data_IF_705470950866
#
_entry.id   IF_705470950866
#
_cell.length_a   1.000
_cell.length_b   1.000
_cell.length_c   1.000
_cell.angle_alpha   90.00
_cell.angle_beta   90.00
_cell.angle_gamma   90.00
#
_symmetry.space_group_name_H-M   'P 1'
#
loop_
_entity.id
_entity.type
_entity.pdbx_description
1 polymer ?
#
# COMPACT_ATOMS: atom_id res chain seq x y z
N UNK A 1 11.16 27.09 2.57
CA UNK A 1 10.35 26.19 2.60
C UNK A 1 11.22 24.88 2.83
N UNK A 2 10.69 24.06 3.19
CA UNK A 2 11.56 22.76 3.14
C UNK A 2 11.17 21.79 2.64
N UNK A 3 12.47 21.01 1.51
CA UNK A 3 11.94 20.20 0.60
C UNK A 3 11.41 18.64 1.56
N UNK A 4 12.19 18.64 2.89
CA UNK A 4 11.69 17.42 3.38
C UNK A 4 10.09 17.19 3.53
N UNK A 5 9.60 18.35 3.65
CA UNK A 5 7.78 18.34 3.37
C UNK A 5 7.45 17.87 2.14
N UNK A 6 8.06 17.59 1.06
CA UNK A 6 8.09 17.16 -0.13
C UNK A 6 8.43 15.49 -0.53
N UNK A 7 8.87 14.80 0.88
CA UNK A 7 9.24 13.55 0.63
C UNK A 7 8.10 12.46 0.54
N UNK A 8 8.13 11.65 -0.42
CA UNK A 8 6.98 10.39 -0.18
C UNK A 8 7.40 9.62 0.39
N UNK A 9 6.52 9.70 1.26
CA UNK A 9 6.56 8.47 2.25
C UNK A 9 5.73 7.35 2.00
N UNK A 10 5.81 5.78 2.68
CA UNK A 10 5.07 5.00 3.00
C UNK A 10 3.73 4.99 3.58
N UNK A 11 2.43 5.06 3.49
CA UNK A 11 1.40 5.73 4.29
C UNK A 11 0.84 4.58 5.26
N UNK A 12 0.53 3.61 4.14
CA UNK A 12 -0.38 2.50 4.24
C UNK A 12 0.13 1.11 3.60
N UNK A 13 0.03 -0.24 3.89
CA UNK A 13 0.22 -1.21 3.25
C UNK A 13 -1.42 -2.06 3.19
N UNK A 14 -2.06 -2.66 2.23
CA UNK A 14 -2.49 -3.77 2.32
C UNK A 14 -2.23 -5.17 1.55
N UNK A 15 -2.81 -6.10 2.02
CA UNK A 15 -2.16 -7.23 1.53
C UNK A 15 -3.66 -8.11 0.91
N UNK A 16 -2.87 -8.68 -0.84
CA UNK A 16 -3.95 -9.63 -1.34
C UNK A 16 -3.24 -11.02 -1.27
N UNK A 17 -3.55 -11.61 -2.28
CA UNK A 17 -3.16 -12.63 -2.39
C UNK A 17 -1.67 -13.35 -2.82
N UNK A 18 -1.07 -12.60 -3.55
CA UNK A 18 -0.30 -12.56 -4.42
C UNK A 18 1.10 -11.33 -4.47
N UNK A 19 0.49 -10.10 -4.06
CA UNK A 19 1.01 -8.93 -4.35
C UNK A 19 0.11 -8.31 -2.72
N UNK A 20 1.25 -7.50 -2.26
CA UNK A 20 1.21 -6.22 -1.11
C UNK A 20 1.08 -5.26 -1.72
N UNK A 21 -0.07 -4.08 -1.36
CA UNK A 21 -0.44 -2.37 -1.88
C UNK A 21 0.43 -1.58 -1.08
N UNK A 22 1.17 -0.90 -1.43
CA UNK A 22 1.35 0.22 -0.54
C UNK A 22 0.59 1.64 -1.52
N UNK A 23 0.58 2.41 -0.38
CA UNK A 23 0.18 3.70 -0.45
C UNK A 23 0.66 4.16 0.06
N UNK A 24 1.55 5.15 -1.10
CA UNK A 24 2.10 6.56 -1.03
C UNK A 24 1.58 7.80 -0.48
N UNK A 25 2.50 8.59 0.24
CA UNK A 25 1.34 9.79 0.61
C UNK A 25 1.39 11.27 -0.49
N UNK A 26 1.52 10.53 -1.93
CA UNK A 26 1.01 11.08 -2.85
C UNK A 26 -0.54 10.44 -2.97
N UNK A 27 -1.07 9.39 -2.28
CA UNK A 27 -2.06 8.80 -2.69
C UNK A 27 -2.03 7.86 -4.14
N UNK A 28 -0.89 7.21 -4.20
CA UNK A 28 -0.38 6.46 -4.95
C UNK A 28 -0.57 5.40 -4.47
N UNK A 29 -0.53 4.33 -5.21
CA UNK A 29 -0.75 2.34 -4.50
C UNK A 29 0.26 2.29 -5.69
N UNK A 30 1.34 1.54 -5.24
CA UNK A 30 2.44 0.63 -5.78
C UNK A 30 1.84 -0.93 -5.32
N UNK A 31 1.80 -1.49 -6.78
CA UNK A 31 1.44 -2.83 -6.01
C UNK A 31 2.87 -3.76 -6.39
N UNK A 32 3.20 -4.37 -5.05
CA UNK A 32 4.75 -5.29 -5.09
C UNK A 32 4.14 -6.82 -4.65
N UNK A 33 4.86 -7.61 -5.83
CA UNK A 33 4.93 -8.84 -5.89
C UNK A 33 5.52 -9.33 -4.28
N UNK A 34 5.13 -10.32 -3.84
CA UNK A 34 6.01 -10.77 -2.45
C UNK A 34 6.67 -11.66 -3.58
N UNK A 35 6.96 -11.91 -4.45
CA UNK A 35 8.32 -12.49 -4.92
C UNK A 35 9.34 -11.29 -4.86
N UNK A 36 9.27 -10.21 -4.35
CA UNK A 36 10.03 -9.18 -4.79
C UNK A 36 11.24 -9.66 -3.65
N UNK A 37 11.30 -10.56 -2.41
CA UNK A 37 12.36 -10.68 -1.42
C UNK A 37 11.84 -12.36 -1.44
N UNK A 38 13.05 -12.95 -1.11
CA UNK A 38 12.71 -14.38 -0.64
C UNK A 38 11.54 -14.53 0.94
N UNK A 39 12.40 -13.31 1.61
CA UNK A 39 11.12 -13.55 2.85
C UNK A 39 9.96 -13.28 2.68
N UNK A 40 9.63 -12.34 1.56
CA UNK A 40 8.14 -11.79 1.76
C UNK A 40 7.51 -13.14 0.89
N UNK A 41 8.22 -13.81 -0.03
CA UNK A 41 7.78 -14.66 -0.72
C UNK A 41 7.00 -16.29 0.34
N UNK A 42 8.17 -16.29 1.08
CA UNK A 42 7.53 -17.41 2.08
C UNK A 42 6.94 -16.64 3.55
N UNK A 43 6.33 -15.65 3.17
CA UNK A 43 5.77 -15.44 4.13
C UNK A 43 4.68 -15.67 4.15
N UNK A 44 3.51 -16.18 5.51
CA UNK A 44 2.22 -16.21 6.32
C UNK A 44 1.66 -14.97 6.06
N UNK A 45 0.22 -14.55 5.89
CA UNK A 45 -0.41 -13.40 6.06
C UNK A 45 -0.32 -12.37 6.99
N UNK A 46 -0.02 -13.71 8.27
CA UNK A 46 -0.12 -13.32 9.74
C UNK A 46 1.22 -12.33 9.74
N UNK A 47 2.31 -13.19 9.35
CA UNK A 47 3.42 -12.64 9.17
C UNK A 47 3.87 -10.98 8.48
N UNK A 48 3.17 -11.01 7.55
CA UNK A 48 3.02 -9.97 6.74
C UNK A 48 2.58 -8.74 7.20
N UNK A 49 1.17 -8.79 8.04
CA UNK A 49 0.65 -7.78 8.84
C UNK A 49 1.56 -7.50 9.88
N UNK A 50 2.23 -8.33 10.80
CA UNK A 50 3.04 -7.92 11.80
C UNK A 50 4.47 -6.89 11.14
N UNK A 51 3.87 -5.87 10.99
CA UNK A 51 4.71 -5.09 10.11
C UNK A 51 4.95 -3.60 10.83
N UNK A 52 5.98 -2.97 10.80
CA UNK A 52 5.65 -0.90 11.38
C UNK A 52 6.47 -0.02 10.32
N UNK A 53 6.00 1.14 10.28
CA UNK A 53 6.50 2.16 9.44
C UNK A 53 7.97 2.29 10.00
N UNK A 54 8.92 2.47 9.38
CA UNK A 54 10.07 3.14 9.64
C UNK A 54 10.41 4.46 9.31
N UNK A 55 10.74 5.40 10.57
CA UNK A 55 10.51 6.79 10.13
C UNK A 55 9.41 7.63 9.74
N UNK A 56 8.71 7.22 10.02
CA UNK A 56 7.36 7.66 9.77
C UNK A 56 6.87 7.63 8.39
N UNK A 57 7.64 6.43 7.46
CA UNK A 57 7.26 6.07 6.04
C UNK A 57 8.43 5.70 5.06
N UNK A 58 9.45 6.52 5.57
CA UNK A 58 10.80 5.98 4.69
C UNK A 58 10.81 4.48 4.01
N UNK A 59 10.63 3.71 4.87
CA UNK A 59 10.40 2.08 4.84
C UNK A 59 9.74 1.51 5.49
N UNK A 60 9.27 -0.01 5.48
CA UNK A 60 8.30 -0.76 6.02
C UNK A 60 9.61 -2.22 6.99
N UNK A 61 9.40 -2.15 8.06
CA UNK A 61 9.91 -3.54 8.77
C UNK A 61 9.00 -4.41 8.98
N UNK A 62 9.54 -5.55 8.19
CA UNK A 62 8.34 -6.78 8.82
C UNK A 62 9.02 -7.40 9.89
N UNK A 63 8.35 -7.11 11.20
CA UNK A 63 9.40 -8.00 12.53
C UNK A 63 9.24 -9.47 12.45
N UNK A 64 7.74 -10.14 11.77
CA UNK A 64 8.41 -11.59 11.89
C UNK A 64 9.54 -12.06 10.82
N UNK A 65 9.75 -11.40 9.70
CA UNK A 65 10.88 -11.37 8.82
C UNK A 65 12.00 -11.18 9.17
N UNK A 66 12.14 -10.08 10.03
CA UNK A 66 13.69 -8.93 9.59
C UNK A 66 13.87 -8.49 8.23
N UNK A 67 12.91 -8.31 8.03
CA UNK A 67 12.66 -7.79 6.47
C UNK A 67 12.55 -5.90 6.04
N UNK A 68 13.74 -5.30 5.73
CA UNK A 68 13.04 -3.87 5.36
C UNK A 68 13.07 -3.94 4.14
N UNK A 69 12.19 -2.93 3.84
CA UNK A 69 12.24 -2.26 2.39
C UNK A 69 11.71 -0.67 2.49
N UNK A 70 12.56 -0.21 1.62
CA UNK A 70 12.64 0.81 1.57
C UNK A 70 11.51 1.89 0.45
N UNK A 71 11.03 2.89 1.02
CA UNK A 71 10.09 3.85 -0.25
C UNK A 71 10.94 4.07 -1.22
N UNK A 72 12.02 3.86 -1.23
CA UNK A 72 12.91 4.63 -2.57
C UNK A 72 12.99 3.71 -3.54
N UNK A 73 13.17 2.28 -2.73
CA UNK A 73 13.90 0.76 -3.49
C UNK A 73 12.13 0.64 -4.71
N UNK A 74 10.82 0.48 -3.62
CA UNK A 74 9.67 0.27 -4.27
C UNK A 74 9.00 1.26 -5.08
N UNK A 75 9.40 2.67 -5.06
CA UNK A 75 8.92 3.66 -6.52
C UNK A 75 10.38 3.45 -7.32
N UNK A 76 11.64 3.44 -6.96
CA UNK A 76 12.45 3.05 -8.40
C UNK A 76 11.91 1.58 -9.20
N UNK A 77 11.48 0.50 -8.51
CA UNK A 77 11.16 -0.69 -9.02
C UNK A 77 9.57 -0.81 -9.59
N UNK A 78 8.92 -0.33 -9.07
CA UNK A 78 6.90 -0.30 -9.39
C UNK A 78 6.58 1.17 -9.35
N UNK A 79 7.21 1.79 -9.62
CA UNK A 79 6.71 3.43 -9.53
C UNK A 79 6.11 3.83 -11.38
N UNK A 80 4.78 4.02 -10.94
CA UNK A 80 4.89 4.40 -12.55
C UNK A 80 3.78 5.66 -12.30
N UNK A 81 3.62 6.92 -13.20
CA UNK A 81 2.69 7.73 -13.62
C UNK A 81 1.03 7.75 -12.62
N UNK A 82 0.92 8.69 -12.54
CA UNK A 82 -0.15 9.13 -11.27
C UNK A 82 -1.39 9.56 -12.64
N UNK A 83 -2.77 9.63 -12.60
CA UNK A 83 -3.29 10.03 -13.52
C UNK A 83 -4.29 10.25 -12.34
N UNK A 84 -4.76 11.55 -12.89
CA UNK A 84 -6.20 11.80 -12.06
C UNK A 84 -7.53 11.44 -12.69
N UNK A 85 -8.31 10.82 -11.93
CA UNK A 85 -9.83 10.62 -12.84
C UNK A 85 -10.95 10.93 -11.76
N UNK A 86 -11.93 11.53 -12.33
CA UNK A 86 -13.19 11.09 -11.12
C UNK A 86 -14.58 10.35 -11.58
N UNK A 87 -14.71 9.72 -10.37
CA UNK A 87 -15.98 8.88 -11.11
C UNK A 87 -17.37 9.16 -10.18
N UNK A 88 -18.26 8.86 -10.06
CA UNK A 88 -19.23 9.04 -9.38
C UNK A 88 -20.09 7.45 -9.04
N UNK A 89 -20.16 7.38 -7.55
CA UNK A 89 -20.65 6.30 -6.52
C UNK A 89 -22.06 6.53 -5.85
N UNK A 90 -22.75 5.13 -5.72
CA UNK A 90 -23.79 5.82 -4.99
C UNK A 90 -23.15 6.10 -3.59
N UNK A 91 -24.46 6.42 -3.12
CA UNK A 91 -23.79 7.04 -1.80
C UNK A 91 -23.74 5.64 -0.57
N UNK A 92 -24.70 4.77 -0.79
CA UNK A 92 -24.23 3.63 -0.29
C UNK A 92 -22.57 2.81 -0.10
N UNK A 93 -22.55 2.80 -1.35
CA UNK A 93 -21.68 2.16 -1.80
C UNK A 93 -20.23 2.88 -1.07
N UNK A 94 -20.42 3.79 -0.69
CA UNK A 94 -19.28 5.45 -0.24
C UNK A 94 -19.25 4.79 1.46
N UNK A 95 -20.36 4.97 1.82
CA UNK A 95 -20.39 4.52 3.18
C UNK A 95 -19.87 3.12 3.79
N UNK A 96 -20.35 1.96 2.74
CA UNK A 96 -19.28 0.82 2.82
C UNK A 96 -17.81 1.07 2.53
N UNK A 97 -17.33 1.65 1.91
CA UNK A 97 -16.10 1.54 1.36
C UNK A 97 -15.67 2.71 2.70
N UNK A 98 -16.01 3.66 2.85
CA UNK A 98 -15.34 4.09 3.65
C UNK A 98 -15.31 3.80 5.45
N UNK A 99 -16.71 2.86 5.48
CA UNK A 99 -16.34 2.24 6.91
C UNK A 99 -15.30 0.84 6.54
N UNK A 100 -15.18 0.13 5.91
CA UNK A 100 -14.12 -0.48 5.55
C UNK A 100 -12.91 0.07 5.93
N UNK A 101 -12.47 0.93 5.15
CA UNK A 101 -11.23 1.19 5.03
C UNK A 101 -10.70 1.74 6.25
N UNK A 102 -11.85 2.72 6.97
CA UNK A 102 -11.11 3.16 8.30
C UNK A 102 -10.93 2.13 9.39
N UNK A 103 -11.57 1.07 9.16
CA UNK A 103 -11.69 0.15 9.71
C UNK A 103 -10.00 -0.54 9.59
N UNK A 104 -9.62 -0.58 8.78
CA UNK A 104 -8.59 -1.47 8.51
C UNK A 104 -7.00 -0.24 7.97
N UNK A 105 -7.87 0.68 8.68
CA UNK A 105 -6.43 1.56 8.18
C UNK A 105 -6.04 2.50 6.83
N UNK A 106 -7.08 2.14 6.11
CA UNK A 106 -6.99 2.45 4.40
C UNK A 106 -7.31 3.79 4.23
N UNK A 107 -6.91 4.74 3.35
CA UNK A 107 -8.10 5.41 2.74
C UNK A 107 -8.54 5.60 1.48
N UNK A 108 -9.59 6.11 1.83
CA UNK A 108 -10.54 5.37 0.23
C UNK A 108 -10.26 5.43 -0.51
N UNK A 109 -9.03 6.39 -1.36
CA UNK A 109 -7.83 5.92 -2.46
C UNK A 109 -7.44 4.88 -2.43
N UNK A 110 -6.78 4.22 -1.03
CA UNK A 110 -6.10 2.68 -0.75
C UNK A 110 -6.96 1.89 -1.29
N UNK A 111 -8.27 1.79 -0.83
CA UNK A 111 -9.09 0.40 -0.20
C UNK A 111 -9.68 0.23 -2.20
N UNK A 112 -9.75 1.71 -2.86
CA UNK A 112 -10.57 1.35 -4.22
C UNK A 112 -9.17 0.77 -5.10
N UNK A 113 -7.89 1.50 -4.57
CA UNK A 113 -6.89 0.94 -5.63
C UNK A 113 -7.13 -0.67 -5.71
N UNK A 114 -6.75 -0.79 -4.46
CA UNK A 114 -6.48 -2.19 -3.93
C UNK A 114 -7.60 -3.11 -4.24
N UNK A 115 -8.34 -3.06 -4.62
CA UNK A 115 -9.69 -3.64 -4.42
C UNK A 115 -9.61 -3.85 -6.19
N UNK A 116 -9.71 -2.66 -6.21
CA UNK A 116 -9.65 -2.82 -7.93
C UNK A 116 -9.24 -3.85 -8.37
N UNK A 117 -7.88 -3.96 -7.97
CA UNK A 117 -6.65 -4.28 -8.85
C UNK A 117 -6.27 -5.88 -8.33
N UNK A 118 -6.84 -6.23 -7.33
CA UNK A 118 -7.24 -7.41 -6.75
C UNK A 118 -8.59 -8.37 -7.76
N UNK A 119 -9.24 -7.19 -8.06
CA UNK A 119 -10.46 -7.99 -8.68
C UNK A 119 -10.06 -7.97 -9.86
N UNK A 120 -9.16 -7.41 -10.66
CA UNK A 120 -9.12 -7.67 -12.10
C UNK A 120 -7.77 -9.11 -12.06
N UNK A 121 -7.22 -9.51 -11.42
CA UNK A 121 -6.11 -10.51 -10.86
C UNK A 121 -6.78 -11.76 -10.61
N UNK A 122 -8.02 -11.73 -10.01
CA UNK A 122 -8.60 -13.10 -9.89
C UNK A 122 -9.13 -13.70 -10.65
#
# INVERSE_FOLDING_TARGET
MNTSNNRTLIQSLGFGDEKMYIELTTNRVLAVPYSYTERLKKASREELEDYRLIANGIGVHFNALDEDISVEGIIRDFGSETKRINISVSADFLDKADTYAKKHHLSRSALLQTATMEFIAS
#
